data_IF_365702776898
#
_entry.id   IF_365702776898
#
_cell.length_a   1.000
_cell.length_b   1.000
_cell.length_c   1.000
_cell.angle_alpha   90.00
_cell.angle_beta   90.00
_cell.angle_gamma   90.00
#
_symmetry.space_group_name_H-M   'P 1'
#
loop_
_entity.id
_entity.type
_entity.pdbx_description
1 polymer ?
#
# COMPACT_ATOMS: atom_id res chain seq x y z
N UNK A 1 -19.71 -23.66 15.87
CA UNK A 1 -18.21 -23.44 15.32
C UNK A 1 -17.57 -23.57 16.41
N UNK A 2 -16.18 -24.01 15.58
CA UNK A 2 -14.70 -23.75 16.58
C UNK A 2 -14.36 -22.37 16.67
N UNK A 3 -13.67 -22.72 17.91
CA UNK A 3 -12.98 -20.86 18.50
C UNK A 3 -11.83 -20.85 17.25
N UNK A 4 -11.42 -21.47 16.35
CA UNK A 4 -10.41 -21.49 15.34
C UNK A 4 -11.09 -20.98 14.07
N UNK A 5 -12.55 -21.44 13.51
CA UNK A 5 -13.45 -20.82 12.58
C UNK A 5 -13.53 -19.29 12.97
N UNK A 6 -14.13 -19.54 14.28
CA UNK A 6 -14.52 -17.71 14.90
C UNK A 6 -13.14 -16.77 14.72
N UNK A 7 -12.13 -17.57 15.16
CA UNK A 7 -10.77 -16.82 14.61
C UNK A 7 -10.36 -16.07 13.43
N UNK A 8 -10.38 -16.99 12.56
CA UNK A 8 -10.37 -17.38 11.06
C UNK A 8 -11.14 -16.13 10.63
N UNK A 9 -12.33 -15.97 10.43
CA UNK A 9 -13.84 -15.58 10.15
C UNK A 9 -13.28 -13.77 10.54
N UNK A 10 -12.68 -13.87 12.11
CA UNK A 10 -12.70 -12.09 12.69
C UNK A 10 -11.26 -11.47 11.53
N UNK A 11 -9.89 -12.80 11.50
CA UNK A 11 -9.09 -12.11 10.64
C UNK A 11 -9.28 -11.81 9.09
N UNK A 12 -10.27 -12.86 8.61
CA UNK A 12 -10.60 -11.88 7.35
C UNK A 12 -11.26 -11.13 6.79
N UNK A 13 -12.53 -11.00 7.89
CA UNK A 13 -13.29 -9.89 7.84
C UNK A 13 -12.14 -8.39 8.08
N UNK A 14 -11.95 -8.47 9.23
CA UNK A 14 -10.69 -7.37 9.76
C UNK A 14 -9.81 -6.78 8.49
N UNK A 15 -9.36 -7.85 7.38
CA UNK A 15 -7.86 -7.71 6.76
C UNK A 15 -9.60 -6.93 5.76
N UNK A 16 -10.48 -7.22 5.14
CA UNK A 16 -11.20 -6.98 4.19
C UNK A 16 -11.84 -5.68 4.62
N UNK A 17 -12.06 -4.93 5.78
CA UNK A 17 -12.41 -3.93 6.18
C UNK A 17 -10.94 -3.03 6.07
N UNK A 18 -9.75 -3.50 6.26
CA UNK A 18 -8.87 -2.99 6.40
C UNK A 18 -8.51 -2.56 4.81
N UNK A 19 -8.56 -3.52 3.78
CA UNK A 19 -8.35 -3.11 2.49
C UNK A 19 -9.40 -1.62 2.07
N UNK A 20 -10.60 -1.87 2.61
CA UNK A 20 -11.40 -1.38 2.72
C UNK A 20 -11.14 -0.01 2.78
N UNK A 21 -10.72 0.54 4.05
CA UNK A 21 -10.03 1.58 4.67
C UNK A 21 -8.99 2.28 3.81
N UNK A 22 -8.11 1.11 2.85
CA UNK A 22 -6.76 1.64 1.95
C UNK A 22 -7.38 1.78 0.53
N UNK A 23 -8.55 1.69 0.26
CA UNK A 23 -8.63 2.14 -1.25
C UNK A 23 -9.07 3.70 -0.49
N UNK A 24 -9.79 4.25 0.36
CA UNK A 24 -9.50 5.44 1.05
C UNK A 24 -8.67 6.34 1.15
N UNK A 25 -7.77 5.85 1.52
CA UNK A 25 -6.24 6.29 1.60
C UNK A 25 -5.96 6.42 -0.12
N UNK A 26 -5.83 5.84 -0.48
CA UNK A 26 -5.51 5.82 -2.47
C UNK A 26 -6.18 6.81 -2.61
N UNK A 27 -7.09 6.96 -2.92
CA UNK A 27 -8.10 7.94 -3.44
C UNK A 27 -7.54 9.05 -2.82
N UNK A 28 -7.28 9.87 -1.25
CA UNK A 28 -7.25 10.50 -0.65
C UNK A 28 -5.95 11.23 -1.34
N UNK A 29 -4.48 10.11 -0.80
CA UNK A 29 -2.89 10.50 -2.04
C UNK A 29 -3.31 10.44 -3.23
N UNK A 30 -4.11 9.86 -4.23
CA UNK A 30 -4.15 10.46 -5.59
C UNK A 30 -4.51 11.80 -5.74
N UNK A 31 -5.31 12.40 -4.98
CA UNK A 31 -6.31 13.67 -5.15
C UNK A 31 -4.77 15.12 -4.53
N UNK A 32 -4.20 14.24 -3.91
CA UNK A 32 -3.35 15.78 -2.96
C UNK A 32 -1.78 15.40 -2.98
N UNK A 33 -0.97 14.31 -3.35
CA UNK A 33 0.22 14.13 -3.56
C UNK A 33 0.77 13.23 -4.23
N UNK A 34 0.11 12.59 -5.23
CA UNK A 34 0.36 11.57 -6.18
C UNK A 34 0.67 12.31 -7.36
N UNK A 35 0.46 13.11 -7.63
CA UNK A 35 0.60 14.20 -8.97
C UNK A 35 2.40 15.05 -8.57
N UNK A 36 2.59 14.91 -7.07
CA UNK A 36 3.64 15.91 -6.55
C UNK A 36 4.90 15.27 -6.38
N UNK A 37 4.09 13.44 -6.70
CA UNK A 37 5.42 12.44 -6.26
C UNK A 37 5.94 12.19 -7.86
N UNK A 38 4.53 12.21 -9.15
CA UNK A 38 5.05 12.06 -10.00
C UNK A 38 6.07 13.14 -10.85
N UNK A 39 5.38 14.44 -10.42
CA UNK A 39 6.26 15.53 -10.61
C UNK A 39 7.68 15.75 -10.60
N UNK A 40 8.22 15.10 -9.01
CA UNK A 40 9.66 14.97 -8.88
C UNK A 40 10.56 13.65 -8.75
N UNK A 41 9.47 12.71 -9.14
CA UNK A 41 10.34 10.80 -9.48
C UNK A 41 10.24 10.98 -10.66
N UNK A 42 9.01 10.39 -11.22
CA UNK A 42 8.77 10.61 -12.92
C UNK A 42 8.84 11.70 -14.01
N UNK A 43 9.72 12.91 -13.86
CA UNK A 43 10.04 14.15 -14.73
C UNK A 43 8.68 14.82 -14.97
N UNK A 44 7.48 15.06 -14.17
CA UNK A 44 6.38 15.08 -14.79
C UNK A 44 5.34 14.38 -15.23
N UNK A 45 5.52 13.32 -15.53
CA UNK A 45 4.97 12.03 -16.22
C UNK A 45 3.64 11.93 -15.24
N UNK A 46 2.77 12.06 -15.64
CA UNK A 46 1.43 11.58 -14.53
C UNK A 46 0.84 10.62 -15.23
N UNK A 47 1.90 9.24 -14.70
CA UNK A 47 0.92 7.92 -15.75
C UNK A 47 -0.23 7.20 -13.60
N UNK A 48 0.19 7.63 -12.99
CA UNK A 48 -0.30 7.00 -11.59
C UNK A 48 -1.50 7.72 -11.22
N UNK A 49 -1.62 8.93 -11.46
CA UNK A 49 -2.60 9.59 -11.35
C UNK A 49 -4.11 9.89 -11.75
N UNK A 50 -3.29 9.45 -13.27
CA UNK A 50 -4.91 9.09 -14.06
C UNK A 50 -6.22 8.77 -13.68
N UNK A 51 -5.98 7.36 -13.22
CA UNK A 51 -7.66 6.19 -12.70
C UNK A 51 -7.07 6.06 -11.42
N UNK A 52 -7.96 5.81 -10.68
CA UNK A 52 -7.99 5.34 -9.35
C UNK A 52 -7.77 3.68 -9.68
N UNK A 53 -7.60 3.05 -10.51
CA UNK A 53 -7.23 1.97 -10.41
C UNK A 53 -5.31 1.84 -10.74
N UNK A 54 -4.83 2.59 -12.22
CA UNK A 54 -3.48 3.16 -11.29
C UNK A 54 -3.07 3.66 -9.83
N UNK A 55 -3.58 4.46 -9.56
CA UNK A 55 -3.02 5.02 -8.16
C UNK A 55 -2.97 4.22 -7.02
N UNK A 56 -3.40 2.68 -7.27
CA UNK A 56 -3.51 1.83 -6.36
C UNK A 56 -1.81 1.20 -6.44
N UNK A 57 -1.54 0.90 -7.53
CA UNK A 57 -0.22 0.58 -7.54
C UNK A 57 1.27 1.44 -8.08
N UNK A 58 0.77 2.87 -7.94
CA UNK A 58 1.06 4.02 -8.09
C UNK A 58 1.60 4.50 -6.24
N UNK A 59 0.85 4.34 -5.56
CA UNK A 59 0.84 4.47 -4.56
C UNK A 59 1.85 3.30 -3.63
N UNK A 60 1.66 2.08 -3.67
CA UNK A 60 2.44 1.06 -3.63
C UNK A 60 4.13 1.14 -3.77
N UNK A 61 3.99 1.51 -5.26
CA UNK A 61 5.52 1.88 -6.09
C UNK A 61 6.06 2.85 -5.20
N UNK A 62 5.63 3.98 -4.90
CA UNK A 62 6.61 5.32 -4.71
C UNK A 62 6.64 4.57 -2.71
N UNK A 63 5.79 4.18 -1.89
CA UNK A 63 6.12 3.43 -0.39
C UNK A 63 7.27 3.08 -1.15
N UNK A 64 7.50 1.98 -1.88
CA UNK A 64 8.75 0.91 -1.89
C UNK A 64 10.00 1.89 -2.19
N UNK A 65 9.93 2.94 -2.79
CA UNK A 65 10.86 3.69 -2.80
C UNK A 65 11.23 4.26 -2.22
N UNK A 66 10.57 4.98 -1.28
CA UNK A 66 10.67 5.66 0.64
C UNK A 66 11.38 4.36 1.31
N UNK A 67 10.97 3.36 1.34
CA UNK A 67 11.28 2.11 2.17
C UNK A 67 12.40 1.33 1.80
N UNK A 68 12.90 1.61 0.72
CA UNK A 68 13.96 0.59 0.17
C UNK A 68 14.79 1.30 -1.10
N UNK A 69 16.46 1.85 -0.38
CA UNK A 69 17.41 2.19 -0.91
C UNK A 69 17.81 1.17 -2.83
N UNK A 70 17.43 -0.17 -2.49
CA UNK A 70 17.97 -0.87 -3.56
C UNK A 70 16.65 -0.41 -4.69
N UNK A 71 15.37 -0.63 -4.19
CA UNK A 71 14.10 -0.14 -4.77
C UNK A 71 14.17 1.18 -5.66
N UNK A 72 14.71 2.33 -4.55
CA UNK A 72 14.76 3.33 -5.32
C UNK A 72 16.05 3.70 -6.28
N UNK A 73 16.93 2.87 -6.25
CA UNK A 73 18.02 2.89 -7.20
C UNK A 73 17.72 1.92 -8.59
N UNK A 74 17.13 0.92 -8.41
CA UNK A 74 16.63 0.25 -9.46
C UNK A 74 15.78 1.35 -10.46
N UNK A 75 14.51 1.97 -9.78
CA UNK A 75 13.67 2.98 -10.75
C UNK A 75 14.52 4.09 -10.78
N UNK A 76 15.76 4.31 -10.78
CA UNK A 76 16.72 5.81 -10.59
C UNK A 76 16.13 6.81 -9.93
N UNK A 77 15.69 6.77 -8.56
CA UNK A 77 14.69 7.76 -7.97
C UNK A 77 15.60 7.56 -6.74
N UNK A 78 16.58 7.07 -6.55
CA UNK A 78 17.09 7.10 -4.66
C UNK A 78 18.18 8.57 -5.10
N UNK A 79 18.17 9.11 -5.38
CA UNK A 79 18.01 10.84 -5.22
C UNK A 79 17.09 11.89 -5.29
N UNK A 80 16.27 11.41 -6.38
CA UNK A 80 15.20 11.92 -7.00
C UNK A 80 14.03 12.17 -4.80
N UNK A 81 14.31 10.73 -4.80
CA UNK A 81 13.20 10.53 -3.39
C UNK A 81 13.41 12.21 -2.32
N UNK A 82 14.63 12.59 -2.21
CA UNK A 82 15.50 13.25 -0.99
C UNK A 82 14.58 14.75 -1.29
N UNK A 83 14.48 15.23 -2.69
CA UNK A 83 13.54 16.33 -2.54
C UNK A 83 12.00 16.34 -2.23
N UNK A 84 11.67 15.16 -2.04
CA UNK A 84 9.87 14.92 -1.71
C UNK A 84 10.22 14.78 0.14
N UNK A 85 9.39 16.01 0.46
CA UNK A 85 8.94 16.36 1.70
C UNK A 85 8.69 14.72 2.75
N UNK A 86 9.98 15.15 4.04
CA UNK A 86 9.77 13.23 4.59
C UNK A 86 8.33 13.26 5.36
N UNK A 87 7.40 14.37 5.65
CA UNK A 87 5.49 14.18 5.81
C UNK A 87 4.90 13.57 4.61
N UNK A 88 4.87 13.42 3.75
CA UNK A 88 4.17 12.92 2.11
C UNK A 88 4.77 11.61 2.15
N UNK A 89 6.34 11.33 2.23
CA UNK A 89 6.88 9.89 2.44
C UNK A 89 6.29 8.97 3.08
N UNK A 90 6.15 9.61 4.62
CA UNK A 90 5.25 8.83 5.55
C UNK A 90 4.13 8.18 5.51
N UNK A 91 3.53 9.42 4.80
CA UNK A 91 2.03 8.62 4.18
C UNK A 91 2.11 8.08 3.33
N UNK A 92 2.76 7.48 2.71
CA UNK A 92 2.78 6.47 1.27
C UNK A 92 3.45 5.33 2.23
N UNK A 93 4.73 5.23 2.75
CA UNK A 93 5.18 4.43 3.80
C UNK A 93 3.81 3.88 4.71
N UNK A 94 3.18 4.57 5.34
CA UNK A 94 2.02 4.00 6.00
C UNK A 94 0.44 3.38 5.33
N UNK A 95 0.36 4.14 4.57
CA UNK A 95 -0.78 3.37 3.67
C UNK A 95 -0.33 2.10 2.91
N UNK A 96 1.01 1.78 2.61
CA UNK A 96 1.91 0.61 2.50
C UNK A 96 1.89 0.07 3.21
N UNK A 97 2.36 0.21 4.50
CA UNK A 97 2.15 -0.67 5.81
C UNK A 97 1.26 -1.42 6.07
N UNK A 98 -0.10 -0.43 6.15
CA UNK A 98 -1.65 -0.74 6.19
C UNK A 98 -1.90 -1.63 5.37
N UNK A 99 -1.71 -1.56 4.20
CA UNK A 99 -2.10 -2.89 2.70
C UNK A 99 -1.56 -4.24 3.23
N UNK A 100 -0.45 -3.99 3.73
CA UNK A 100 0.53 -5.22 3.76
C UNK A 100 0.08 -5.74 5.21
N UNK A 101 -0.01 -5.35 6.25
CA UNK A 101 -1.19 -6.18 7.33
C UNK A 101 -2.65 -6.26 7.20
N UNK A 102 -3.46 -5.36 6.09
CA UNK A 102 -4.51 -5.87 5.88
C UNK A 102 -4.39 -7.63 5.14
N UNK A 103 -3.35 -7.42 4.06
CA UNK A 103 -2.65 -8.58 3.44
C UNK A 103 -2.48 -9.87 3.92
N UNK A 104 -1.69 -8.99 5.14
CA UNK A 104 -0.98 -10.75 5.81
C UNK A 104 -2.19 -11.26 6.93
N UNK A 105 -3.11 -10.47 7.84
CA UNK A 105 -4.30 -10.98 8.24
C UNK A 105 -5.46 -12.12 7.32
N UNK A 106 -5.99 -11.54 5.97
CA UNK A 106 -6.30 -12.55 5.08
C UNK A 106 -5.71 -13.78 4.81
N UNK A 107 -4.13 -13.82 4.36
CA UNK A 107 -3.22 -15.00 4.39
C UNK A 107 -3.37 -15.56 5.64
N UNK A 108 -3.41 -15.21 6.93
CA UNK A 108 -3.28 -15.69 8.09
C UNK A 108 -4.62 -16.67 8.18
N UNK A 109 -6.03 -15.48 8.04
CA UNK A 109 -7.20 -16.81 7.58
C UNK A 109 -7.26 -18.14 7.08
N UNK A 110 -6.48 -17.71 5.09
CA UNK A 110 -6.52 -18.57 4.60
C UNK A 110 -6.09 -20.03 4.94
N UNK A 111 -4.33 -19.50 5.38
CA UNK A 111 -3.37 -20.76 6.25
C UNK A 111 -4.32 -21.02 6.86
N UNK A 112 -4.95 -20.62 7.82
CA UNK A 112 -5.83 -21.10 9.11
C UNK A 112 -6.86 -22.07 8.73
N UNK A 113 -7.50 -21.73 7.89
CA UNK A 113 -8.61 -22.43 7.14
C UNK A 113 -7.92 -23.95 6.25
N UNK A 114 -7.03 -23.72 5.84
CA UNK A 114 -6.16 -24.82 5.09
C UNK A 114 -5.11 -26.05 6.15
N UNK A 115 -4.62 -25.26 6.95
CA UNK A 115 -4.17 -25.89 8.16
C UNK A 115 -4.89 -26.94 9.38
N UNK A 116 -6.45 -26.56 9.69
CA UNK A 116 -7.40 -26.59 10.28
C UNK A 116 -8.25 -28.04 9.67
N UNK A 117 -8.34 -27.66 8.34
CA UNK A 117 -9.38 -28.34 7.29
C UNK A 117 -11.05 -28.19 7.56
N UNK A 118 -10.68 -26.33 7.54
CA UNK A 118 -12.36 -25.62 8.33
C UNK A 118 -13.11 -25.37 6.74
#
# INVERSE_FOLDING_TARGET
MSDVTLISMYLFFIGCFGVFIWIGLVAYLKVKWLPLLEDILDDGVRFYSLTIFLAGPGVLQYATVFLWSFHAKRYGMLKKRDNVPKRIQKWFVFTFCWFMSSGALMAASIIMTEIYDL
#
